data_IF_139572368524
#
_entry.id   IF_139572368524
#
_cell.length_a   1.000
_cell.length_b   1.000
_cell.length_c   1.000
_cell.angle_alpha   90.00
_cell.angle_beta   90.00
_cell.angle_gamma   90.00
#
_symmetry.space_group_name_H-M   'P 1'
#
loop_
_entity.id
_entity.type
_entity.pdbx_description
1 polymer ?
#
# COMPACT_ATOMS: atom_id res chain seq x y z
N UNK A 1 4.11 -34.10 -50.71
CA UNK A 1 4.39 -34.92 -49.78
C UNK A 1 5.69 -34.43 -48.89
N UNK A 2 5.61 -33.27 -49.06
CA UNK A 2 7.09 -32.91 -47.92
C UNK A 2 6.20 -31.90 -46.78
N UNK A 3 4.83 -31.32 -47.14
CA UNK A 3 4.22 -30.70 -45.88
C UNK A 3 4.15 -31.45 -44.44
N UNK A 4 4.36 -33.00 -44.14
CA UNK A 4 3.71 -33.39 -43.41
C UNK A 4 5.36 -33.79 -42.67
N UNK A 5 6.03 -34.35 -43.43
CA UNK A 5 7.29 -34.28 -42.44
C UNK A 5 7.99 -33.00 -41.23
N UNK A 6 7.68 -31.59 -41.86
CA UNK A 6 8.36 -30.88 -40.81
C UNK A 6 7.62 -30.85 -39.82
N UNK A 7 5.83 -31.53 -39.66
CA UNK A 7 5.19 -30.85 -38.37
C UNK A 7 5.41 -32.01 -37.57
N UNK A 8 6.36 -33.32 -37.54
CA UNK A 8 6.63 -34.36 -36.74
C UNK A 8 7.90 -34.49 -36.19
N UNK A 9 8.84 -33.25 -36.73
CA UNK A 9 10.22 -32.89 -36.47
C UNK A 9 10.55 -31.96 -35.73
N UNK A 10 9.44 -30.70 -35.82
CA UNK A 10 9.60 -29.79 -34.46
C UNK A 10 9.03 -30.16 -32.99
N UNK A 11 8.42 -31.14 -33.16
CA UNK A 11 7.43 -31.82 -31.72
C UNK A 11 8.45 -32.35 -30.85
N UNK A 12 9.65 -33.18 -31.50
CA UNK A 12 10.81 -33.81 -30.61
C UNK A 12 12.07 -33.29 -30.20
N UNK A 13 12.41 -31.91 -30.51
CA UNK A 13 13.82 -30.90 -29.67
C UNK A 13 12.69 -30.12 -28.59
N UNK A 14 11.97 -30.47 -28.19
CA UNK A 14 11.57 -29.44 -26.75
C UNK A 14 11.81 -30.33 -25.36
N UNK A 15 12.27 -31.51 -25.15
CA UNK A 15 12.24 -32.17 -24.08
C UNK A 15 13.30 -32.57 -23.64
N UNK A 16 14.92 -31.86 -23.74
CA UNK A 16 16.26 -32.11 -23.60
C UNK A 16 17.02 -31.14 -22.96
N UNK A 17 16.57 -30.00 -22.24
CA UNK A 17 17.05 -28.76 -21.47
C UNK A 17 16.37 -28.51 -20.44
N UNK A 18 17.27 -28.70 -18.87
CA UNK A 18 17.04 -27.68 -17.69
C UNK A 18 16.98 -29.18 -16.77
N UNK A 19 17.58 -30.13 -16.43
CA UNK A 19 18.12 -30.86 -15.39
C UNK A 19 19.10 -29.72 -14.90
N UNK A 20 19.28 -29.28 -13.73
CA UNK A 20 20.44 -29.17 -12.93
C UNK A 20 20.30 -27.40 -12.49
N UNK A 21 19.50 -27.61 -11.40
CA UNK A 21 20.52 -26.79 -10.23
C UNK A 21 19.00 -26.41 -8.89
N UNK A 22 19.79 -27.73 -8.62
CA UNK A 22 18.81 -27.61 -6.59
C UNK A 22 20.31 -27.79 -5.93
N UNK A 23 21.05 -26.61 -5.51
CA UNK A 23 21.71 -26.29 -4.47
C UNK A 23 20.76 -25.80 -3.64
N UNK A 24 19.75 -26.34 -2.33
CA UNK A 24 19.51 -25.61 -1.74
C UNK A 24 20.46 -25.62 -0.36
N UNK A 25 20.53 -25.16 0.61
CA UNK A 25 21.15 -24.95 1.46
C UNK A 25 20.41 -25.91 2.91
N UNK A 26 21.53 -26.87 3.44
CA UNK A 26 20.89 -28.00 3.77
C UNK A 26 21.58 -27.10 5.38
N UNK A 27 20.32 -27.17 6.11
CA UNK A 27 19.94 -26.90 7.79
C UNK A 27 21.25 -27.47 8.91
N UNK A 28 21.25 -25.93 9.19
CA UNK A 28 21.95 -26.37 10.39
C UNK A 28 21.34 -27.14 11.60
N UNK A 29 22.24 -27.81 12.24
CA UNK A 29 22.47 -28.32 14.12
C UNK A 29 23.46 -29.13 14.12
N UNK A 30 24.06 -28.69 15.16
CA UNK A 30 25.31 -29.70 16.25
C UNK A 30 25.73 -28.43 17.04
N UNK A 31 25.20 -28.84 17.88
CA UNK A 31 25.54 -27.74 19.55
C UNK A 31 27.17 -27.70 20.11
N UNK A 32 27.34 -27.42 20.88
CA UNK A 32 28.17 -26.02 21.60
C UNK A 32 29.52 -25.99 21.75
N UNK A 33 29.98 -24.79 21.71
CA UNK A 33 31.49 -24.99 22.54
C UNK A 33 31.50 -23.28 22.86
N UNK A 34 31.73 -23.61 24.26
CA UNK A 34 31.40 -22.64 25.45
C UNK A 34 32.99 -22.24 25.50
N UNK A 35 33.64 -20.88 25.45
CA UNK A 35 34.57 -20.81 26.18
C UNK A 35 34.56 -18.83 26.27
N UNK A 36 35.20 -18.43 27.31
CA UNK A 36 34.45 -16.92 28.29
C UNK A 36 35.95 -16.18 27.65
N UNK A 37 34.92 -14.99 27.12
CA UNK A 37 35.57 -13.56 28.08
C UNK A 37 36.51 -12.89 27.78
N UNK A 38 36.43 -11.28 27.10
CA UNK A 38 36.96 -10.25 27.86
C UNK A 38 36.34 -8.90 27.29
N UNK A 39 36.26 -8.24 28.65
CA UNK A 39 35.61 -7.07 28.12
C UNK A 39 36.89 -5.83 28.13
N UNK A 40 36.56 -4.92 27.09
CA UNK A 40 37.33 -3.74 27.30
C UNK A 40 36.24 -2.71 26.57
N UNK A 41 36.34 -1.54 26.93
CA UNK A 41 35.58 -0.18 27.04
C UNK A 41 36.84 0.63 26.95
N UNK A 42 37.16 1.53 25.69
CA UNK A 42 37.66 3.10 26.28
C UNK A 42 37.07 4.30 25.19
N UNK A 43 36.45 5.02 25.87
CA UNK A 43 35.90 6.25 25.43
C UNK A 43 36.88 7.19 24.84
N UNK A 44 36.69 8.64 24.06
CA UNK A 44 36.40 9.97 24.15
C UNK A 44 35.96 10.86 23.06
N UNK A 45 35.32 11.45 23.27
CA UNK A 45 34.88 13.05 23.90
C UNK A 45 36.64 13.82 23.08
N UNK A 46 36.14 14.77 22.18
CA UNK A 46 35.18 15.83 22.06
C UNK A 46 35.74 17.01 21.41
N UNK A 47 34.66 17.73 20.88
CA UNK A 47 35.23 19.45 20.26
C UNK A 47 34.08 19.62 19.38
N UNK A 48 33.40 20.61 19.78
CA UNK A 48 33.16 21.88 20.14
C UNK A 48 33.09 22.56 19.30
N UNK A 49 32.20 23.43 18.12
CA UNK A 49 31.20 24.74 18.77
C UNK A 49 31.71 25.50 17.00
N UNK A 50 30.46 26.23 16.64
CA UNK A 50 29.70 27.43 17.06
C UNK A 50 29.23 27.71 15.71
N UNK A 51 27.81 27.59 15.97
CA UNK A 51 27.05 29.08 15.81
C UNK A 51 26.98 30.18 14.53
N UNK A 52 25.94 30.64 13.86
CA UNK A 52 25.11 30.94 14.30
C UNK A 52 24.28 31.01 13.41
N UNK A 53 22.64 31.02 13.92
CA UNK A 53 21.31 32.33 13.60
C UNK A 53 21.10 32.42 12.02
N UNK A 54 19.53 32.03 11.86
CA UNK A 54 19.05 32.41 11.10
C UNK A 54 17.58 32.32 11.53
N UNK A 55 16.82 32.93 12.66
CA UNK A 55 15.48 33.60 13.00
C UNK A 55 14.79 34.49 11.93
N UNK A 56 13.91 34.20 11.94
CA UNK A 56 12.51 34.74 11.27
C UNK A 56 12.25 35.16 9.75
N UNK A 57 11.20 34.14 9.27
CA UNK A 57 9.96 34.39 8.57
C UNK A 57 9.45 33.31 7.98
N UNK A 58 8.50 32.36 8.44
CA UNK A 58 6.56 32.95 8.20
C UNK A 58 6.28 32.63 9.52
N UNK A 59 5.69 33.31 10.38
CA UNK A 59 4.51 32.81 11.04
C UNK A 59 2.93 32.54 10.19
N UNK A 60 2.20 32.15 10.84
CA UNK A 60 0.78 31.70 10.02
C UNK A 60 0.92 30.61 9.33
N UNK A 61 0.08 29.38 9.47
CA UNK A 61 -1.18 29.36 10.49
C UNK A 61 -0.85 28.28 11.28
N UNK A 62 -1.07 28.22 12.89
CA UNK A 62 -1.15 27.81 13.74
C UNK A 62 -2.49 28.16 14.17
N UNK A 63 -3.38 27.24 13.36
CA UNK A 63 -4.39 26.94 13.74
C UNK A 63 -4.73 26.59 15.32
N UNK A 64 -5.55 26.72 15.75
CA UNK A 64 -5.79 26.49 17.37
C UNK A 64 -6.35 24.94 17.08
N UNK A 65 -6.14 24.49 18.29
CA UNK A 65 -6.99 22.80 18.61
C UNK A 65 -8.32 24.03 19.14
N UNK A 66 -8.83 24.62 18.55
CA UNK A 66 -10.74 25.42 18.47
C UNK A 66 -10.91 23.56 18.82
N UNK A 67 -11.82 23.66 19.56
CA UNK A 67 -13.09 22.35 19.60
C UNK A 67 -13.51 22.42 18.33
N UNK A 68 -13.26 20.90 17.88
CA UNK A 68 -13.22 20.57 16.54
C UNK A 68 -15.06 20.42 16.08
N UNK A 69 -15.62 21.31 15.34
CA UNK A 69 -16.53 21.23 15.25
C UNK A 69 -16.79 19.99 14.05
N UNK A 70 -18.01 19.01 14.33
CA UNK A 70 -17.99 17.47 13.82
C UNK A 70 -17.67 18.04 12.56
N UNK A 71 -17.02 17.29 11.66
CA UNK A 71 -16.60 18.26 9.73
C UNK A 71 -17.82 17.98 9.12
N UNK A 72 -18.36 18.42 8.54
CA UNK A 72 -19.35 18.70 7.10
C UNK A 72 -19.19 17.42 6.07
N UNK A 73 -18.15 16.76 6.04
CA UNK A 73 -17.44 16.04 5.25
C UNK A 73 -16.94 15.18 5.85
N UNK A 74 -16.47 13.64 5.16
CA UNK A 74 -16.20 12.73 5.50
C UNK A 74 -14.55 12.49 4.33
N UNK A 75 -13.63 12.20 4.73
CA UNK A 75 -13.12 11.35 3.31
C UNK A 75 -12.40 9.95 4.06
N UNK A 76 -12.57 8.83 2.96
CA UNK A 76 -12.31 7.31 2.91
C UNK A 76 -10.92 7.12 2.88
N UNK A 77 -9.82 6.69 3.31
CA UNK A 77 -8.47 5.89 2.80
C UNK A 77 -8.93 4.69 2.97
N UNK A 78 -8.19 4.08 1.88
CA UNK A 78 -8.32 2.08 1.81
C UNK A 78 -6.28 1.92 1.73
N UNK A 79 -6.15 1.13 1.95
CA UNK A 79 -4.56 0.39 2.52
C UNK A 79 -4.82 -0.67 2.69
N UNK A 80 -3.37 -1.59 1.78
CA UNK A 80 -3.16 -2.82 2.62
C UNK A 80 -2.89 -2.92 4.07
N UNK A 81 -2.92 -4.00 4.59
CA UNK A 81 -2.58 -4.21 5.97
C UNK A 81 -0.82 -3.80 6.65
N UNK A 82 -0.75 -3.96 7.68
CA UNK A 82 0.95 -3.56 7.90
C UNK A 82 1.79 -4.61 7.77
N UNK A 83 1.66 -5.81 7.44
CA UNK A 83 2.41 -7.11 6.85
C UNK A 83 2.19 -6.64 5.17
N UNK A 84 1.40 -6.22 4.71
CA UNK A 84 1.14 -6.03 3.08
C UNK A 84 2.45 -4.92 2.94
N UNK A 85 2.31 -3.64 3.60
CA UNK A 85 2.78 -2.19 3.49
C UNK A 85 2.76 -1.46 4.87
N UNK A 86 4.03 -1.24 5.22
CA UNK A 86 3.83 -0.65 6.70
C UNK A 86 3.71 0.73 6.78
N UNK A 87 4.41 1.07 5.33
CA UNK A 87 4.51 2.47 5.24
C UNK A 87 3.08 2.99 4.56
N UNK A 88 2.58 2.78 4.22
CA UNK A 88 1.00 2.98 3.40
C UNK A 88 -0.05 3.00 4.93
N UNK A 89 0.30 2.29 5.68
CA UNK A 89 -0.76 1.78 6.96
C UNK A 89 -0.18 3.04 7.66
N UNK A 90 1.25 3.17 8.46
CA UNK A 90 1.55 4.56 8.91
C UNK A 90 1.28 5.93 8.35
N UNK A 91 1.42 6.26 6.80
CA UNK A 91 0.70 7.12 5.89
C UNK A 91 -0.50 7.20 6.09
N UNK A 92 -1.22 6.49 6.52
CA UNK A 92 -2.89 6.36 6.39
C UNK A 92 -3.27 6.88 7.93
N UNK A 93 -2.49 6.31 8.96
CA UNK A 93 -3.12 6.32 10.37
C UNK A 93 -2.78 7.81 10.82
N UNK A 94 -1.26 8.17 10.13
CA UNK A 94 -0.80 9.41 10.60
C UNK A 94 -1.52 11.12 10.11
N UNK A 95 -2.19 10.57 8.98
CA UNK A 95 -3.09 11.47 8.07
C UNK A 95 -4.58 11.61 8.78
N UNK A 96 -4.90 10.41 9.45
CA UNK A 96 -6.48 10.03 10.12
C UNK A 96 -5.67 10.84 11.84
N UNK A 97 -4.61 10.79 12.14
CA UNK A 97 -4.33 11.45 13.67
C UNK A 97 -4.63 13.19 13.37
N UNK A 98 -3.54 13.46 12.21
CA UNK A 98 -3.82 15.08 11.67
C UNK A 98 -5.27 15.69 11.61
N UNK A 99 -5.88 14.89 10.67
CA UNK A 99 -7.45 15.49 10.51
C UNK A 99 -8.29 14.75 11.38
N UNK A 100 -8.18 13.89 12.21
CA UNK A 100 -9.14 13.42 13.20
C UNK A 100 -10.39 12.30 13.04
N UNK A 101 -10.89 11.28 13.60
CA UNK A 101 -11.24 10.09 13.34
C UNK A 101 -12.55 10.92 12.74
N UNK A 102 -13.21 11.72 13.47
CA UNK A 102 -14.59 12.24 12.37
C UNK A 102 -14.36 12.95 11.08
N UNK A 103 -13.35 13.12 10.52
CA UNK A 103 -13.04 13.03 9.38
C UNK A 103 -12.91 12.20 8.44
N UNK A 104 -11.42 11.28 9.09
CA UNK A 104 -10.90 10.55 7.94
C UNK A 104 -11.18 9.18 9.00
N UNK A 105 -11.80 8.54 7.51
CA UNK A 105 -11.78 6.88 8.22
C UNK A 105 -11.44 5.61 7.03
N UNK A 106 -10.43 5.37 7.68
CA UNK A 106 -9.40 3.74 7.52
C UNK A 106 -10.00 2.60 7.03
N UNK A 107 -10.26 2.31 6.06
CA UNK A 107 -10.46 1.12 5.30
C UNK A 107 -8.90 -0.02 5.63
N UNK A 108 -9.14 -1.07 5.70
CA UNK A 108 -8.44 -2.48 4.85
C UNK A 108 -8.71 -3.17 4.47
N UNK A 109 -8.11 -3.74 3.10
CA UNK A 109 -8.68 -4.14 2.38
C UNK A 109 -8.13 -5.66 2.51
N UNK A 110 -8.24 -6.94 2.30
CA UNK A 110 -7.63 -8.47 2.89
C UNK A 110 -6.53 -8.73 2.37
N UNK A 111 -5.12 -9.11 2.56
CA UNK A 111 -3.97 -9.34 2.16
C UNK A 111 -4.04 -10.20 0.79
N UNK A 112 -5.02 -10.86 1.11
CA UNK A 112 -5.22 -11.85 -0.08
C UNK A 112 -6.66 -11.71 -0.88
N UNK A 113 -6.52 -10.22 -1.36
CA UNK A 113 -7.49 -9.43 -2.35
C UNK A 113 -7.79 -9.84 -3.35
N UNK A 114 -6.59 -10.90 -4.17
CA UNK A 114 -7.30 -11.79 -5.28
C UNK A 114 -8.53 -12.82 -5.33
N UNK A 115 -8.07 -13.21 -4.25
CA UNK A 115 -9.53 -15.00 -3.98
C UNK A 115 -9.98 -14.62 -2.89
N UNK A 116 -10.54 -13.00 -2.35
CA UNK A 116 -11.32 -12.35 -1.69
C UNK A 116 -12.08 -10.99 -1.94
N UNK A 117 -12.07 -11.69 -3.13
CA UNK A 117 -12.17 -10.20 -4.36
C UNK A 117 -13.40 -9.58 -3.80
N UNK A 118 -14.61 -9.93 -3.62
CA UNK A 118 -15.90 -9.63 -3.18
C UNK A 118 -15.90 -8.72 -2.02
N UNK A 119 -14.83 -9.31 -0.82
CA UNK A 119 -14.62 -8.57 0.48
C UNK A 119 -14.07 -7.56 0.30
N UNK A 120 -12.74 -7.82 -1.05
CA UNK A 120 -11.93 -6.29 -1.47
C UNK A 120 -12.84 -5.54 -1.97
N UNK A 121 -13.79 -5.75 -2.99
CA UNK A 121 -15.07 -4.70 -3.49
C UNK A 121 -15.57 -4.32 -2.25
N UNK A 122 -16.40 -4.99 -1.66
CA UNK A 122 -17.61 -4.36 -0.48
C UNK A 122 -16.71 -3.48 0.93
N UNK A 123 -15.35 -3.89 1.29
CA UNK A 123 -14.61 -2.82 2.00
C UNK A 123 -14.45 -1.84 1.39
N UNK A 124 -13.99 -1.19 -0.07
CA UNK A 124 -14.55 0.24 -0.67
C UNK A 124 -15.74 0.39 -0.65
N UNK A 125 -16.73 -0.10 -1.26
CA UNK A 125 -18.09 0.13 -1.33
C UNK A 125 -19.08 0.74 0.02
N UNK A 126 -18.27 0.16 1.32
CA UNK A 126 -19.42 0.18 2.55
C UNK A 126 -18.98 1.78 2.65
N UNK A 127 -17.43 2.33 2.62
CA UNK A 127 -17.45 3.28 3.03
C UNK A 127 -18.41 4.33 2.25
N UNK A 128 -19.15 4.28 0.98
CA UNK A 128 -19.69 5.34 0.38
C UNK A 128 -21.56 5.27 0.97
N UNK A 129 -21.56 4.43 2.28
CA UNK A 129 -22.52 4.28 3.16
C UNK A 129 -22.91 5.49 4.33
N UNK A 130 -21.77 5.79 4.15
CA UNK A 130 -21.52 7.22 5.32
C UNK A 130 -22.48 8.73 4.02
N UNK A 131 -23.16 9.18 4.91
CA UNK A 131 -23.90 10.23 3.95
C UNK A 131 -22.60 11.46 3.77
N UNK A 132 -22.22 11.63 4.77
CA UNK A 132 -20.83 12.73 4.63
C UNK A 132 -19.58 12.65 3.78
N UNK A 133 -19.36 10.66 3.03
CA UNK A 133 -18.39 10.73 2.68
C UNK A 133 -18.02 11.78 1.26
N UNK A 134 -17.43 12.21 1.12
CA UNK A 134 -17.18 12.85 -0.34
C UNK A 134 -15.66 12.90 -0.94
N UNK A 135 -14.92 12.00 -0.49
CA UNK A 135 -14.04 11.07 -1.40
C UNK A 135 -13.60 9.55 -0.78
N UNK A 136 -13.50 8.88 -1.57
CA UNK A 136 -12.59 7.41 -1.20
C UNK A 136 -11.36 7.55 -2.27
N UNK A 137 -10.25 7.40 -1.20
CA UNK A 137 -9.09 7.21 -1.90
C UNK A 137 -8.65 5.60 -1.36
N UNK A 138 -7.92 4.99 -2.75
CA UNK A 138 -7.34 3.57 -2.57
C UNK A 138 -6.62 3.89 -2.62
N UNK A 139 -5.40 4.02 -1.99
CA UNK A 139 -3.96 4.26 -1.82
C UNK A 139 -3.15 3.08 -2.73
N UNK A 140 -3.27 1.67 -2.76
CA UNK A 140 -3.03 0.73 -3.83
C UNK A 140 -4.02 0.26 -4.15
N UNK A 141 -4.64 0.76 -5.68
CA UNK A 141 -5.61 0.24 -6.22
C UNK A 141 -5.69 -1.07 -6.58
N UNK A 142 -5.51 -2.16 -5.88
CA UNK A 142 -5.60 -3.51 -6.30
C UNK A 142 -6.90 -4.09 -7.09
N UNK A 143 -6.93 -5.50 -7.17
CA UNK A 143 -7.95 -5.99 -8.20
C UNK A 143 -9.43 -5.78 -7.44
N UNK A 144 -10.30 -5.24 -7.50
CA UNK A 144 -11.11 -5.12 -7.05
C UNK A 144 -11.98 -3.37 -7.03
N UNK A 145 -11.18 -2.98 -7.38
CA UNK A 145 -11.21 -1.49 -6.94
C UNK A 145 -12.00 -0.70 -8.46
N UNK A 146 -11.38 -1.10 -9.61
CA UNK A 146 -12.41 -0.39 -10.61
C UNK A 146 -14.26 -0.70 -10.03
N UNK A 147 -14.50 -1.76 -10.43
CA UNK A 147 -15.80 -2.81 -9.29
C UNK A 147 -16.32 -1.53 -8.26
N UNK A 148 -15.60 -1.68 -7.08
CA UNK A 148 -16.28 -0.67 -6.05
C UNK A 148 -16.36 0.48 -6.74
N UNK A 149 -15.42 1.21 -7.28
CA UNK A 149 -15.37 2.35 -7.75
C UNK A 149 -17.40 2.91 -9.16
N UNK A 150 -17.20 1.76 -9.85
CA UNK A 150 -18.13 1.77 -10.55
C UNK A 150 -19.44 1.32 -9.86
N UNK A 151 -19.56 0.66 -8.79
CA UNK A 151 -20.78 0.41 -7.92
C UNK A 151 -21.14 1.93 -6.86
N UNK A 152 -19.79 2.63 -6.27
CA UNK A 152 -19.73 3.58 -5.55
C UNK A 152 -20.28 5.04 -6.53
N UNK A 153 -20.11 5.12 -7.68
CA UNK A 153 -20.79 5.92 -8.70
C UNK A 153 -21.91 5.77 -9.08
N UNK A 154 -22.26 4.71 -9.05
CA UNK A 154 -23.83 4.36 -9.96
C UNK A 154 -24.82 4.97 -8.65
N UNK A 155 -24.22 4.71 -7.22
CA UNK A 155 -25.90 5.33 -6.35
C UNK A 155 -24.76 6.85 -5.80
N UNK A 156 -23.89 6.82 -5.64
CA UNK A 156 -23.24 8.31 -5.39
C UNK A 156 -22.32 9.01 -6.10
N UNK A 157 -22.84 9.14 -6.85
CA UNK A 157 -22.18 10.11 -8.11
C UNK A 157 -21.15 11.41 -7.43
N UNK A 158 -21.41 12.07 -6.51
CA UNK A 158 -20.84 12.88 -5.42
C UNK A 158 -19.30 12.98 -4.77
N UNK A 159 -19.14 11.30 -4.68
CA UNK A 159 -18.04 11.31 -4.02
C UNK A 159 -16.89 10.74 -5.42
N UNK A 160 -16.00 11.67 -5.25
CA UNK A 160 -14.94 11.36 -5.73
C UNK A 160 -14.09 9.96 -5.29
N UNK A 161 -14.00 9.17 -6.66
CA UNK A 161 -13.42 7.91 -5.86
C UNK A 161 -11.92 8.06 -6.90
N UNK A 162 -10.57 8.05 -5.99
CA UNK A 162 -9.11 8.37 -6.17
C UNK A 162 -8.30 7.32 -6.04
N UNK A 163 -7.86 6.79 -7.79
CA UNK A 163 -6.80 5.38 -7.68
C UNK A 163 -5.51 5.69 -7.11
N UNK A 164 -4.67 5.22 -6.10
CA UNK A 164 -3.01 5.66 -6.25
C UNK A 164 -2.94 4.03 -6.28
N UNK A 165 -1.67 4.25 -6.64
CA UNK A 165 -0.74 3.24 -7.13
C UNK A 165 -1.71 1.87 -7.97
N UNK A 166 -2.19 2.32 -9.43
CA UNK A 166 -2.91 1.01 -9.88
C UNK A 166 -2.41 0.00 -10.29
N UNK A 167 -3.47 -1.03 -9.57
CA UNK A 167 -2.69 -2.28 -9.97
C UNK A 167 -3.71 -3.37 -10.83
N UNK A 168 -4.44 -2.31 -11.43
CA UNK A 168 -5.43 -2.99 -12.24
C UNK A 168 -5.21 -2.44 -13.52
N UNK A 169 -6.00 -2.70 -14.48
CA UNK A 169 -6.11 -1.76 -16.17
C UNK A 169 -6.26 -0.55 -16.25
N UNK A 170 -5.44 0.33 -16.48
CA UNK A 170 -5.07 1.52 -16.44
C UNK A 170 -6.45 2.10 -17.31
N UNK A 171 -6.81 1.89 -18.32
CA UNK A 171 -7.99 2.13 -19.06
C UNK A 171 -9.43 1.79 -18.05
N UNK A 172 -9.44 0.56 -17.82
CA UNK A 172 -10.29 0.14 -16.64
C UNK A 172 -11.10 1.14 -15.27
N UNK A 173 -10.02 1.28 -14.56
CA UNK A 173 -9.79 2.03 -13.80
C UNK A 173 -9.79 3.13 -14.17
N UNK A 174 -9.46 4.16 -15.23
CA UNK A 174 -9.45 5.51 -15.89
C UNK A 174 -11.03 5.56 -15.82
N UNK A 175 -11.86 4.56 -16.63
CA UNK A 175 -13.42 4.91 -16.74
C UNK A 175 -14.09 4.82 -15.51
N UNK A 176 -13.84 4.53 -14.22
CA UNK A 176 -14.11 4.49 -13.40
C UNK A 176 -14.21 5.52 -12.24
N UNK A 177 -12.83 5.36 -12.13
CA UNK A 177 -12.22 6.71 -11.05
C UNK A 177 -12.09 8.52 -11.34
N UNK A 178 -12.20 9.43 -11.10
CA UNK A 178 -11.93 10.54 -11.07
C UNK A 178 -10.66 10.98 -11.53
N UNK A 179 -9.66 10.07 -10.63
CA UNK A 179 -7.92 10.31 -10.80
C UNK A 179 -7.21 8.90 -10.56
N UNK A 180 -6.46 8.59 -11.54
CA UNK A 180 -5.63 7.71 -11.41
C UNK A 180 -4.07 8.24 -11.45
N UNK A 181 -3.52 8.39 -10.23
CA UNK A 181 -1.94 8.17 -10.02
C UNK A 181 -0.82 7.03 -9.49
N UNK A 182 0.58 7.45 -10.08
CA UNK A 182 1.38 6.72 -9.39
C UNK A 182 2.79 7.63 -9.01
#
# INVERSE_FOLDING_TARGET
MMEVSMKKILSISLAAIMISSLAACGNSNSTPQTKAVETQAETKAEETKAEETKAEEAKEETEAAGEKAAADYHIGIVTGSVSQSEDDRRGAEAFQAEYGEDMVKLAIYPDNFTEELETTIQTIVNLSDDPQMKAIIVNQSVPGTTEAFRKIKESRPDILCIAGESHEDLPEIGSAADLVCN
#
